data_IF_917885503468
#
_entry.id   IF_917885503468
#
_cell.length_a   1.000
_cell.length_b   1.000
_cell.length_c   1.000
_cell.angle_alpha   90.00
_cell.angle_beta   90.00
_cell.angle_gamma   90.00
#
_symmetry.space_group_name_H-M   'P 1'
#
loop_
_entity.id
_entity.type
_entity.pdbx_description
1 polymer ?
#
# COMPACT_ATOMS: atom_id res chain seq x y z
N UNK A 1 -1.15 11.29 -13.50
CA UNK A 1 -0.89 12.09 -11.99
C UNK A 1 -0.39 11.02 -11.02
N UNK A 2 -1.41 9.80 -10.90
CA UNK A 2 -1.60 8.58 -10.11
C UNK A 2 0.59 8.01 -9.97
N UNK A 3 1.24 7.94 -10.88
CA UNK A 3 2.82 7.68 -10.46
C UNK A 3 3.56 8.82 -9.94
N UNK A 4 3.13 9.89 -9.67
CA UNK A 4 3.76 11.22 -9.16
C UNK A 4 3.53 11.23 -7.66
N UNK A 5 1.65 10.76 -7.66
CA UNK A 5 1.47 10.54 -6.01
C UNK A 5 2.32 9.67 -5.15
N UNK A 6 2.74 8.73 -5.69
CA UNK A 6 3.32 6.86 -5.13
C UNK A 6 5.05 7.46 -4.90
N UNK A 7 5.58 8.63 -6.61
CA UNK A 7 6.81 9.21 -6.33
C UNK A 7 6.60 10.22 -4.88
N UNK A 8 5.84 10.61 -4.53
CA UNK A 8 5.75 11.96 -3.47
C UNK A 8 5.98 11.01 -1.99
N UNK A 9 5.19 10.01 -2.21
CA UNK A 9 5.23 9.19 -0.83
C UNK A 9 6.40 8.24 -0.65
N UNK A 10 7.21 7.44 -1.39
CA UNK A 10 7.84 7.58 -1.51
C UNK A 10 9.26 8.28 -1.09
N UNK A 11 9.74 9.24 -1.91
CA UNK A 11 10.50 10.66 -1.54
C UNK A 11 10.34 10.82 -0.24
N UNK A 12 9.08 10.74 0.23
CA UNK A 12 8.47 11.42 1.82
C UNK A 12 8.43 13.09 1.49
N UNK A 13 7.91 12.98 0.52
CA UNK A 13 6.64 14.66 0.53
C UNK A 13 5.78 14.54 0.96
N UNK A 14 5.15 13.36 0.80
CA UNK A 14 3.61 13.27 1.31
C UNK A 14 3.46 12.03 2.64
N UNK A 15 2.59 12.13 3.25
CA UNK A 15 2.24 11.12 3.90
C UNK A 15 1.99 9.41 3.05
N UNK A 16 2.49 7.73 3.62
CA UNK A 16 1.52 7.25 2.96
C UNK A 16 -0.23 7.02 3.15
N UNK A 17 -0.65 7.49 4.25
CA UNK A 17 -2.05 7.68 4.02
C UNK A 17 -2.54 8.93 3.49
N UNK A 18 -2.09 9.80 3.32
CA UNK A 18 -2.27 10.76 2.33
C UNK A 18 -1.93 10.80 0.87
N UNK A 19 -0.88 9.37 0.56
CA UNK A 19 -0.86 9.34 -1.01
C UNK A 19 -1.94 8.15 -1.46
N UNK A 20 -2.45 7.13 -0.42
CA UNK A 20 -3.52 6.57 -0.20
C UNK A 20 -5.07 6.94 -1.00
N UNK A 21 -5.40 8.19 0.25
CA UNK A 21 -6.71 8.81 0.20
C UNK A 21 -6.37 9.49 -1.28
N UNK A 22 -4.86 10.37 -2.05
CA UNK A 22 -5.16 10.28 -3.24
C UNK A 22 -5.59 9.92 -4.22
N UNK A 23 -4.59 8.43 -4.32
CA UNK A 23 -5.05 7.17 -5.40
C UNK A 23 -6.19 6.99 -5.51
N UNK A 24 -6.46 6.62 -4.34
CA UNK A 24 -8.48 6.26 -4.09
C UNK A 24 -9.25 6.99 -4.73
N UNK A 25 -9.04 8.28 -5.03
CA UNK A 25 -10.18 9.38 -5.85
C UNK A 25 -9.37 9.42 -6.87
N UNK A 26 -7.95 9.58 -7.17
CA UNK A 26 -7.63 9.40 -8.75
C UNK A 26 -7.70 8.25 -9.31
N UNK A 27 -8.08 7.07 -8.50
CA UNK A 27 -8.23 5.90 -9.52
C UNK A 27 -9.78 5.37 -9.59
N UNK A 28 -10.56 6.49 -8.88
CA UNK A 28 -11.92 5.71 -8.86
C UNK A 28 -12.22 4.39 -7.56
N UNK A 29 -11.52 4.50 -6.77
CA UNK A 29 -11.29 3.62 -5.69
C UNK A 29 -10.76 2.41 -5.52
N UNK A 30 -9.76 2.28 -4.41
CA UNK A 30 -9.00 0.93 -4.81
C UNK A 30 -9.44 -0.20 -4.05
N UNK A 31 -9.85 -1.29 -4.84
CA UNK A 31 -10.25 -2.70 -4.52
C UNK A 31 -9.35 -3.26 -4.25
N UNK A 32 -7.52 -3.04 -4.35
CA UNK A 32 -6.66 -4.26 -3.75
C UNK A 32 -5.39 -3.61 -3.91
N UNK A 33 -4.12 -4.15 -3.20
CA UNK A 33 -2.70 -3.56 -3.48
C UNK A 33 -2.24 -5.15 -2.80
N UNK A 34 -1.19 -5.07 -3.69
CA UNK A 34 -0.13 -6.47 -4.13
C UNK A 34 1.24 -5.99 -3.68
N UNK A 35 2.06 -6.38 -2.68
CA UNK A 35 3.08 -6.23 -1.91
C UNK A 35 3.83 -7.44 -1.72
N UNK A 36 4.72 -8.17 -2.76
CA UNK A 36 5.93 -9.08 -2.94
C UNK A 36 7.19 -8.73 -3.21
N UNK A 37 8.43 -8.16 -2.06
CA UNK A 37 9.26 -7.55 -2.40
C UNK A 37 10.09 -8.89 -2.38
N UNK A 38 9.94 -10.05 -2.71
CA UNK A 38 10.85 -11.37 -3.11
C UNK A 38 10.76 -11.60 -4.49
N UNK A 39 9.44 -11.43 -4.76
CA UNK A 39 8.85 -11.26 -6.58
C UNK A 39 9.45 -9.58 -7.00
N UNK A 40 9.80 -9.03 -6.49
CA UNK A 40 9.53 -7.71 -6.75
C UNK A 40 8.44 -6.67 -7.34
N UNK A 41 7.43 -7.55 -6.68
CA UNK A 41 5.86 -7.39 -7.35
C UNK A 41 5.27 -5.91 -6.54
N UNK A 42 4.93 -5.07 -6.62
CA UNK A 42 4.52 -3.69 -6.37
C UNK A 42 3.11 -3.23 -6.64
N UNK A 43 1.95 -2.91 -6.46
CA UNK A 43 0.76 -2.59 -6.95
C UNK A 43 -0.32 -2.73 -6.36
N UNK A 44 -0.80 -1.33 -6.79
CA UNK A 44 -2.13 -0.82 -6.11
C UNK A 44 -2.89 -1.07 -7.08
N UNK A 45 -4.13 -1.59 -6.98
CA UNK A 45 -5.33 -1.54 -8.35
C UNK A 45 -6.63 -1.18 -7.69
N UNK A 46 -7.27 -1.22 -8.85
CA UNK A 46 -9.05 -1.14 -8.63
C UNK A 46 -9.58 -2.19 -10.03
N UNK A 47 -11.06 -2.27 -10.04
CA UNK A 47 -11.27 -2.95 -11.22
C UNK A 47 -10.83 -3.10 -12.38
N UNK A 48 -10.33 -1.76 -12.92
CA UNK A 48 -9.94 -0.97 -14.08
C UNK A 48 -8.92 -0.97 -14.64
N UNK A 49 -7.67 -0.26 -13.61
CA UNK A 49 -6.52 -0.08 -13.72
C UNK A 49 -5.75 -0.96 -12.71
N UNK A 50 -4.50 -0.90 -13.40
CA UNK A 50 -3.15 -1.43 -12.17
C UNK A 50 -2.33 -0.56 -12.14
N UNK A 51 -1.63 0.31 -10.94
CA UNK A 51 -0.33 1.13 -10.36
C UNK A 51 0.84 0.25 -10.08
N UNK A 52 2.14 0.61 -10.62
CA UNK A 52 3.25 -0.27 -10.62
C UNK A 52 3.48 0.78 -9.42
N UNK A 53 3.56 0.31 -7.38
CA UNK A 53 4.50 0.97 -7.05
C UNK A 53 6.06 0.97 -7.31
N UNK A 54 6.72 2.60 -7.18
CA UNK A 54 8.12 2.84 -8.01
C UNK A 54 9.23 2.25 -7.01
N UNK A 55 9.56 1.08 -7.11
CA UNK A 55 10.23 0.15 -6.02
C UNK A 55 11.77 0.21 -6.69
N UNK A 56 11.59 0.48 -8.06
CA UNK A 56 13.28 0.30 -8.74
C UNK A 56 14.03 1.27 -7.86
N UNK A 57 15.65 1.46 -7.80
CA UNK A 57 16.07 1.97 -7.13
C UNK A 57 16.22 2.77 -6.11
N UNK A 58 14.82 2.19 -4.79
CA UNK A 58 14.87 2.96 -3.71
C UNK A 58 15.12 2.02 -2.46
N UNK A 59 15.58 3.07 -1.80
CA UNK A 59 16.85 2.88 -0.30
C UNK A 59 15.54 1.54 0.78
N UNK A 60 16.09 1.50 1.86
CA UNK A 60 15.30 0.50 2.77
C UNK A 60 14.33 1.59 3.28
N UNK A 61 14.93 2.42 3.37
CA UNK A 61 13.83 3.76 3.69
C UNK A 61 12.25 3.84 2.67
N UNK A 62 13.07 4.68 1.69
CA UNK A 62 11.81 4.24 0.89
C UNK A 62 10.95 3.21 0.34
N UNK A 63 11.59 1.69 0.73
CA UNK A 63 10.86 0.92 0.75
C UNK A 63 10.15 0.58 1.98
N UNK A 64 10.47 0.72 3.10
CA UNK A 64 9.41 0.96 4.51
C UNK A 64 8.49 1.84 3.74
N UNK A 65 8.40 2.75 3.47
CA UNK A 65 7.33 3.98 3.30
C UNK A 65 6.65 3.22 1.78
N UNK A 66 6.83 2.34 0.63
CA UNK A 66 6.22 1.68 0.18
C UNK A 66 5.27 0.80 0.74
N UNK A 67 6.07 -0.06 1.27
CA UNK A 67 5.24 -0.96 2.16
C UNK A 67 4.04 -0.76 3.19
N UNK A 68 4.62 0.70 3.74
CA UNK A 68 3.31 1.47 4.47
C UNK A 68 2.07 1.73 3.25
N UNK A 69 2.41 2.34 2.52
CA UNK A 69 1.57 2.45 1.13
C UNK A 69 0.88 1.31 0.79
N UNK A 70 1.19 0.61 0.59
CA UNK A 70 0.27 -1.01 -0.01
C UNK A 70 -0.39 -1.58 1.82
N UNK A 71 0.13 -1.33 2.73
CA UNK A 71 -0.80 -1.67 3.77
C UNK A 71 -2.05 -0.73 4.01
N UNK A 72 -1.96 0.18 3.54
CA UNK A 72 -3.19 1.47 4.14
C UNK A 72 -3.62 1.28 2.63
N UNK A 73 -3.08 1.02 1.64
CA UNK A 73 -4.15 0.43 0.15
C UNK A 73 -5.03 -0.59 0.56
N UNK A 74 -4.21 -1.64 1.15
CA UNK A 74 -5.00 -2.63 1.14
C UNK A 74 -6.61 -2.73 2.33
N UNK A 75 -6.11 -1.67 3.39
CA UNK A 75 -7.21 -1.35 4.58
C UNK A 75 -7.75 -0.60 3.59
N UNK A 76 -7.68 -0.05 3.19
CA UNK A 76 -8.46 1.10 1.57
C UNK A 76 -9.54 -0.04 0.60
N UNK A 77 -8.78 -0.84 0.66
CA UNK A 77 -10.06 -2.07 -0.38
C UNK A 77 -10.70 -2.38 0.45
N UNK A 78 -10.47 -2.52 1.57
CA UNK A 78 -11.47 -3.50 2.91
C UNK A 78 -12.45 -2.58 3.06
N UNK A 79 -12.23 -0.82 3.39
CA UNK A 79 -13.41 -0.45 3.45
C UNK A 79 -14.19 -0.29 2.00
N UNK A 80 -13.77 0.20 1.27
CA UNK A 80 -14.12 0.41 -0.32
C UNK A 80 -15.12 -1.08 -0.32
N UNK A 81 -15.26 -1.75 0.51
CA UNK A 81 -16.16 -3.11 0.58
C UNK A 81 -15.01 -4.42 -0.31
N UNK A 82 -14.09 -4.45 -0.85
CA UNK A 82 -13.50 -5.93 -1.40
C UNK A 82 -12.83 -6.87 -0.26
N UNK A 83 -13.68 -7.58 -0.98
CA UNK A 83 -13.51 -9.39 -0.18
C UNK A 83 -12.21 -9.48 -0.70
N UNK A 84 -11.75 -9.70 -1.53
CA UNK A 84 -10.09 -9.79 -1.82
C UNK A 84 -9.57 -8.80 -2.40
N UNK A 85 -8.41 -7.85 -0.99
CA UNK A 85 -8.05 -7.01 -0.97
C UNK A 85 -6.60 -7.19 -1.82
N UNK A 86 -6.11 -8.32 -1.84
CA UNK A 86 -4.87 -8.96 -2.65
C UNK A 86 -3.95 -9.59 -2.05
N UNK A 87 -2.79 -9.42 -1.63
CA UNK A 87 -1.56 -10.14 -1.09
C UNK A 87 -0.45 -9.31 -0.97
N UNK A 88 -0.19 -9.00 0.37
CA UNK A 88 0.81 -8.49 1.08
C UNK A 88 2.24 -8.98 1.76
N UNK A 89 3.16 -8.99 1.52
CA UNK A 89 4.30 -9.84 2.21
C UNK A 89 5.22 -8.53 2.98
N UNK A 90 4.80 -8.65 4.48
CA UNK A 90 5.07 -7.55 5.14
C UNK A 90 5.92 -7.81 7.08
N UNK A 91 6.27 -8.88 6.20
CA UNK A 91 7.58 -9.40 7.24
C UNK A 91 8.14 -10.93 7.02
N UNK A 92 9.07 -10.69 7.35
CA UNK A 92 9.93 -12.29 6.82
C UNK A 92 10.24 -13.05 6.28
N UNK A 93 8.96 -13.05 4.96
CA UNK A 93 8.39 -14.03 4.00
C UNK A 93 7.36 -14.26 3.60
N UNK A 94 6.55 -14.03 4.96
CA UNK A 94 5.35 -14.04 5.00
C UNK A 94 3.81 -13.37 4.39
N UNK A 95 3.08 -13.90 3.67
CA UNK A 95 1.74 -13.35 3.05
C UNK A 95 0.86 -12.84 3.75
N UNK A 96 -0.71 -11.83 3.90
CA UNK A 96 -1.44 -11.78 4.08
C UNK A 96 -2.48 -13.00 4.41
N UNK A 97 -1.91 -14.37 4.25
CA UNK A 97 -2.77 -15.70 3.78
C UNK A 97 -2.50 -16.25 5.05
N UNK A 98 -1.34 -15.52 5.79
CA UNK A 98 -0.41 -16.50 6.95
C UNK A 98 -1.03 -15.61 8.19
N UNK A 99 -0.48 -14.31 7.87
CA UNK A 99 -1.17 -13.21 9.34
C UNK A 99 -2.00 -12.42 9.21
N UNK A 100 -3.20 -12.84 9.52
CA UNK A 100 -4.11 -11.98 9.41
C UNK A 100 -4.68 -10.91 10.29
N UNK A 101 -4.41 -11.00 11.44
CA UNK A 101 -4.19 -10.72 12.62
C UNK A 101 -2.92 -9.36 12.56
N UNK A 102 -2.37 -10.08 12.39
CA UNK A 102 -0.37 -9.06 12.10
C UNK A 102 -0.60 -7.92 11.05
N UNK A 103 -1.86 -7.87 10.45
CA UNK A 103 -1.46 -7.09 9.61
C UNK A 103 -2.21 -5.81 9.82
N UNK A 104 -4.06 -6.18 10.36
CA UNK A 104 -4.69 -5.17 11.60
C UNK A 104 -4.31 -4.22 12.06
N UNK A 105 -3.01 -4.78 12.74
CA UNK A 105 -2.13 -4.32 14.20
C UNK A 105 -1.19 -3.12 14.01
N UNK A 106 -0.44 -4.02 12.34
CA UNK A 106 0.32 -2.94 11.96
C UNK A 106 -0.41 -2.20 11.01
N UNK A 107 -1.42 -2.13 10.61
CA UNK A 107 -2.29 -0.86 9.86
C UNK A 107 -2.58 0.15 10.95
N UNK A 108 -3.44 -0.45 12.22
CA UNK A 108 -3.87 0.61 13.28
C UNK A 108 -2.25 1.41 13.58
N UNK A 109 -1.30 0.74 13.79
CA UNK A 109 -0.23 1.56 14.03
C UNK A 109 0.21 2.69 13.02
N UNK A 110 -0.34 2.37 11.86
CA UNK A 110 0.18 3.15 10.91
C UNK A 110 -0.59 4.44 10.65
N UNK A 111 -2.20 4.27 10.94
CA UNK A 111 -2.91 5.19 11.07
C UNK A 111 -2.88 5.99 12.23
N UNK A 112 -2.81 5.72 13.43
CA UNK A 112 -2.18 6.68 14.33
C UNK A 112 -0.40 6.98 14.42
N UNK A 113 0.05 6.99 13.44
CA UNK A 113 1.12 7.35 13.40
C UNK A 113 1.49 8.63 11.99
N UNK A 114 0.09 8.27 11.34
CA UNK A 114 -0.23 9.24 10.15
C UNK A 114 -1.23 10.87 10.22
N UNK A 115 -2.47 10.00 11.37
CA UNK A 115 -3.32 10.85 11.61
C UNK A 115 -3.31 12.02 12.81
N UNK A 116 -1.77 11.68 13.34
CA UNK A 116 -1.39 13.22 14.22
C UNK A 116 -0.32 13.90 13.33
#
# INVERSE_FOLDING_TARGET
MVNQTLKMARDGKISPLEAVESLDREIGGITGAIYNPGAGVYKILNHTMMVPLPARGANKKQMKRLKEVAALAYWKAQQNGSQKPGELHIGKGCGTKHYKEGLGDYVISLLETHQN
#
